data_IF_153039975821
#
_entry.id   IF_153039975821
#
_cell.length_a   1.000
_cell.length_b   1.000
_cell.length_c   1.000
_cell.angle_alpha   90.00
_cell.angle_beta   90.00
_cell.angle_gamma   90.00
#
_symmetry.space_group_name_H-M   'P 1'
#
loop_
_entity.id
_entity.type
_entity.pdbx_description
1 polymer ?
#
# COMPACT_ATOMS: atom_id res chain seq x y z
N UNK A 1 -14.27 9.91 -8.47
CA UNK A 1 -14.77 8.60 -9.32
C UNK A 1 -13.73 7.71 -8.58
N UNK A 2 -14.02 6.34 -8.96
CA UNK A 2 -13.35 5.26 -8.29
C UNK A 2 -12.71 5.00 -9.40
N UNK A 3 -11.74 4.55 -8.92
CA UNK A 3 -10.32 4.03 -10.36
C UNK A 3 -9.97 2.90 -9.89
N UNK A 4 -10.44 1.94 -8.79
CA UNK A 4 -10.50 0.70 -8.62
C UNK A 4 -11.73 0.15 -7.86
N UNK A 5 -12.71 -0.53 -8.77
CA UNK A 5 -13.46 -0.72 -8.05
C UNK A 5 -13.66 -2.30 -7.71
N UNK A 6 -14.29 -3.43 -6.67
CA UNK A 6 -13.51 -4.62 -6.55
C UNK A 6 -15.22 -4.80 -6.16
N UNK A 7 -16.42 -5.69 -6.79
CA UNK A 7 -17.39 -6.38 -6.85
C UNK A 7 -17.39 -7.50 -6.42
N UNK A 8 -17.89 -8.08 -5.08
CA UNK A 8 -18.22 -9.43 -4.78
C UNK A 8 -16.91 -10.54 -5.30
N UNK A 9 -16.08 -10.02 -4.26
CA UNK A 9 -14.87 -11.05 -5.69
C UNK A 9 -14.40 -12.39 -4.83
N UNK A 10 -14.99 -13.36 -5.20
CA UNK A 10 -14.61 -14.47 -4.65
C UNK A 10 -13.03 -15.33 -5.35
N UNK A 11 -12.14 -15.55 -4.24
CA UNK A 11 -11.08 -15.91 -5.45
C UNK A 11 -10.51 -17.38 -4.83
N UNK A 12 -10.42 -18.40 -5.32
CA UNK A 12 -9.81 -19.94 -4.91
C UNK A 12 -8.22 -19.92 -5.29
N UNK A 13 -7.25 -19.74 -5.62
CA UNK A 13 -6.14 -20.70 -6.01
C UNK A 13 -6.41 -21.67 -6.57
N UNK A 14 -5.20 -22.38 -7.52
CA UNK A 14 -5.92 -23.67 -8.20
C UNK A 14 -5.50 -24.71 -7.13
N UNK A 15 -6.69 -25.89 -7.11
CA UNK A 15 -6.77 -27.05 -6.52
C UNK A 15 -6.45 -26.89 -4.27
N UNK A 16 -7.10 -25.22 -4.16
CA UNK A 16 -7.92 -25.34 -2.88
C UNK A 16 -9.32 -25.21 -2.90
N UNK A 17 -10.02 -26.03 -2.10
CA UNK A 17 -11.21 -25.65 -1.52
C UNK A 17 -11.79 -24.85 -1.17
N UNK A 18 -10.90 -24.08 -0.51
CA UNK A 18 -10.64 -22.72 0.70
C UNK A 18 -10.52 -21.37 -0.43
N UNK A 19 -11.81 -20.57 -0.19
CA UNK A 19 -11.35 -19.39 -0.61
C UNK A 19 -9.91 -18.43 0.03
N UNK A 20 -9.14 -17.79 -0.57
CA UNK A 20 -8.25 -17.02 -0.47
C UNK A 20 -8.70 -15.65 -0.40
N UNK A 21 -9.56 -14.92 -0.94
CA UNK A 21 -10.66 -13.69 -1.09
C UNK A 21 -12.24 -14.61 -0.74
N UNK A 22 -13.17 -14.41 -0.02
CA UNK A 22 -14.60 -14.31 -0.02
C UNK A 22 -15.45 -13.19 0.04
N UNK A 23 -16.12 -13.05 -1.05
CA UNK A 23 -17.55 -12.04 -0.92
C UNK A 23 -16.71 -10.24 -1.00
N UNK A 24 -15.52 -9.79 -1.27
CA UNK A 24 -14.70 -8.73 -1.04
C UNK A 24 -15.39 -7.65 -2.00
N UNK A 25 -15.95 -6.34 -1.22
CA UNK A 25 -16.14 -5.30 -2.21
C UNK A 25 -15.79 -3.96 -1.45
N UNK A 26 -14.99 -3.67 -2.59
CA UNK A 26 -14.23 -2.44 -2.54
C UNK A 26 -14.05 -1.27 -3.50
N UNK A 27 -14.29 -0.05 -2.81
CA UNK A 27 -14.35 1.06 -3.98
C UNK A 27 -12.61 1.96 -3.40
N UNK A 28 -11.90 2.24 -4.24
CA UNK A 28 -10.38 2.99 -4.39
C UNK A 28 -10.76 4.00 -5.22
N UNK A 29 -11.14 5.40 -5.00
CA UNK A 29 -11.03 6.33 -5.89
C UNK A 29 -9.76 7.36 -5.44
N UNK A 30 -9.54 7.75 -6.75
CA UNK A 30 -8.52 8.70 -7.40
C UNK A 30 -7.77 9.40 -5.91
N UNK A 31 -6.49 9.24 -5.82
CA UNK A 31 -5.67 10.46 -4.88
C UNK A 31 -6.26 9.55 -3.32
N UNK A 32 -6.67 8.24 -3.42
CA UNK A 32 -6.87 7.83 -2.15
C UNK A 32 -5.55 7.23 -1.98
N UNK A 33 -5.57 7.42 -0.38
CA UNK A 33 -4.19 6.44 0.30
C UNK A 33 -5.14 5.84 1.27
N UNK A 34 -5.20 4.22 0.47
CA UNK A 34 -6.21 3.26 1.43
C UNK A 34 -4.75 2.58 2.23
N UNK A 35 -5.04 2.21 3.16
CA UNK A 35 -4.20 1.13 3.89
C UNK A 35 -5.01 -0.06 4.19
N UNK A 36 -4.24 -1.42 3.32
CA UNK A 36 -4.55 -2.82 3.91
C UNK A 36 -4.41 -3.19 4.82
N UNK A 37 -4.53 -3.72 6.28
CA UNK A 37 -4.16 -4.67 7.29
C UNK A 37 -5.21 -5.74 7.26
N UNK A 38 -3.81 -6.27 8.22
CA UNK A 38 -5.13 -8.27 8.88
C UNK A 38 -3.90 -9.07 8.77
N UNK A 39 -4.05 -10.25 9.82
CA UNK A 39 -3.11 -11.83 10.01
C UNK A 39 -2.39 -11.48 8.60
N UNK A 40 -1.16 -12.57 8.92
CA UNK A 40 -0.55 -12.98 7.74
C UNK A 40 -1.53 -14.13 7.09
N UNK A 41 -1.31 -14.35 6.07
CA UNK A 41 -2.47 -15.45 5.29
C UNK A 41 -3.85 -14.55 4.97
N UNK A 42 -4.53 -13.73 5.60
CA UNK A 42 -5.59 -12.62 5.64
C UNK A 42 -5.66 -12.66 4.02
N UNK A 43 -5.25 -12.91 2.87
CA UNK A 43 -5.06 -12.65 1.38
C UNK A 43 -5.07 -11.01 1.54
N UNK A 44 -4.52 -10.47 2.12
CA UNK A 44 -3.75 -8.92 1.25
C UNK A 44 -2.95 -8.50 0.31
N UNK A 45 -1.99 -9.33 0.55
CA UNK A 45 -1.11 -9.46 -1.50
C UNK A 45 -1.90 -10.40 -2.52
N UNK A 46 -3.04 -10.98 -1.83
CA UNK A 46 -3.85 -11.79 -3.27
C UNK A 46 -4.70 -10.66 -3.41
N UNK A 47 -5.43 -10.16 -2.85
CA UNK A 47 -6.10 -8.87 -3.24
C UNK A 47 -5.55 -7.70 -4.23
N UNK A 48 -4.43 -7.10 -3.83
CA UNK A 48 -3.97 -6.43 -4.52
C UNK A 48 -3.22 -6.79 -5.75
N UNK A 49 -2.97 -8.10 -5.70
CA UNK A 49 -2.26 -8.79 -6.98
C UNK A 49 -3.38 -8.92 -8.01
N UNK A 50 -5.06 -8.63 -7.46
CA UNK A 50 -6.09 -8.99 -8.52
C UNK A 50 -5.95 -7.32 -9.18
N UNK A 51 -5.64 -6.24 -8.68
CA UNK A 51 -5.41 -5.03 -9.33
C UNK A 51 -4.65 -4.51 -10.66
N UNK A 52 -3.92 -5.26 -10.92
CA UNK A 52 -3.15 -5.69 -11.87
C UNK A 52 -2.96 -6.65 -12.98
N UNK A 53 -3.96 -7.66 -12.83
CA UNK A 53 -4.00 -9.01 -13.48
C UNK A 53 -3.40 -9.92 -13.30
N UNK A 54 -2.43 -9.35 -12.52
CA UNK A 54 -1.03 -10.68 -12.21
C UNK A 54 -2.55 -11.77 -11.76
N UNK A 55 -3.30 -11.73 -10.85
CA UNK A 55 -4.73 -12.42 -10.42
C UNK A 55 -5.75 -11.91 -11.68
N UNK A 56 -6.32 -12.59 -12.43
CA UNK A 56 -5.84 -14.58 -12.21
C UNK A 56 -4.92 -15.07 -13.39
N UNK A 57 -4.36 -14.06 -14.52
CA UNK A 57 -3.63 -14.30 -15.51
C UNK A 57 -2.65 -15.21 -15.05
N UNK A 58 -2.21 -15.48 -14.12
CA UNK A 58 -0.58 -15.77 -13.95
C UNK A 58 -0.68 -17.12 -12.98
N UNK A 59 -1.50 -16.95 -12.20
CA UNK A 59 -1.84 -18.00 -10.97
C UNK A 59 -2.90 -18.93 -11.46
N UNK A 60 -3.97 -18.60 -11.95
CA UNK A 60 -5.49 -19.28 -12.53
C UNK A 60 -6.53 -19.57 -11.43
N UNK A 61 -6.58 -20.59 -11.36
CA UNK A 61 -7.99 -20.39 -10.07
C UNK A 61 -9.46 -20.26 -10.45
N UNK A 62 -10.04 -20.05 -9.48
CA UNK A 62 -11.55 -19.55 -9.82
C UNK A 62 -11.38 -18.37 -9.59
N UNK A 63 -12.05 -17.31 -10.11
CA UNK A 63 -12.35 -16.54 -10.23
C UNK A 63 -13.63 -15.83 -10.05
N UNK A 64 -14.15 -15.51 -8.89
CA UNK A 64 -16.12 -15.24 -9.07
C UNK A 64 -16.10 -13.69 -8.73
N UNK A 65 -17.01 -13.03 -10.13
CA UNK A 65 -17.57 -11.38 -9.25
C UNK A 65 -16.46 -11.24 -9.78
N UNK A 66 -15.69 -9.49 -10.12
CA UNK A 66 -15.37 -7.97 -10.35
C UNK A 66 -14.44 -7.96 -10.10
N UNK A 67 -13.64 -7.84 -10.37
CA UNK A 67 -12.05 -6.31 -10.45
C UNK A 67 -12.21 -5.62 -11.40
N UNK A 68 -12.03 -4.32 -10.94
CA UNK A 68 -12.57 -3.11 -12.56
C UNK A 68 -10.72 -1.96 -12.20
N UNK A 69 -10.43 -1.80 -13.51
CA UNK A 69 -9.36 -0.58 -12.64
C UNK A 69 -9.80 0.39 -14.49
N UNK A 70 -10.48 1.81 -14.17
CA UNK A 70 -10.37 2.66 -15.39
C UNK A 70 -11.70 2.24 -15.69
N UNK A 71 -12.81 1.08 -15.22
CA UNK A 71 -14.15 0.81 -15.58
C UNK A 71 -13.62 -0.25 -16.64
N UNK A 72 -12.29 -0.71 -16.66
CA UNK A 72 -12.01 -2.13 -17.40
C UNK A 72 -11.50 -3.49 -16.71
N UNK A 73 -12.54 -4.47 -17.00
CA UNK A 73 -12.67 -5.62 -15.87
C UNK A 73 -11.20 -6.23 -16.17
N UNK A 74 -10.14 -6.22 -15.21
CA UNK A 74 -9.11 -6.88 -14.98
C UNK A 74 -8.92 -8.49 -15.89
N UNK A 75 -10.02 -8.95 -15.93
CA UNK A 75 -9.91 -10.46 -16.74
C UNK A 75 -9.96 -10.88 -17.84
N UNK A 76 -10.06 -9.43 -18.59
CA UNK A 76 -9.89 -9.26 -19.86
C UNK A 76 -9.05 -7.92 -20.47
N UNK A 77 -8.15 -7.82 -19.73
CA UNK A 77 -7.18 -7.28 -20.18
C UNK A 77 -5.96 -7.70 -19.24
N UNK A 78 -4.65 -7.53 -20.12
CA UNK A 78 -3.45 -8.11 -19.91
C UNK A 78 -2.78 -7.26 -18.68
N UNK A 79 -1.55 -8.45 -18.00
CA UNK A 79 -1.07 -7.96 -17.37
C UNK A 79 -0.25 -6.27 -17.50
N UNK A 80 -0.05 -6.49 -19.07
CA UNK A 80 0.95 -5.46 -19.56
C UNK A 80 0.25 -3.96 -20.00
N UNK A 81 -0.89 -4.21 -20.03
CA UNK A 81 -2.16 -3.37 -20.13
C UNK A 81 -2.30 -2.71 -18.72
N UNK A 82 -2.86 -3.31 -17.67
CA UNK A 82 -2.80 -2.84 -16.35
C UNK A 82 -1.84 -2.54 -15.64
N UNK A 83 -0.32 -2.95 -15.93
CA UNK A 83 0.44 -2.34 -15.58
C UNK A 83 0.90 -0.63 -15.83
N UNK A 84 0.36 -0.31 -16.87
CA UNK A 84 0.14 1.43 -17.30
C UNK A 84 -0.18 1.88 -16.34
N UNK A 85 -1.87 1.58 -15.67
CA UNK A 85 -2.63 1.85 -14.65
C UNK A 85 -1.96 1.85 -13.07
N UNK A 86 -1.60 0.19 -12.93
CA UNK A 86 -1.91 -0.46 -11.42
C UNK A 86 -0.19 -0.65 -11.51
N UNK A 87 0.58 0.10 -10.71
CA UNK A 87 1.99 -0.35 -10.51
C UNK A 87 2.13 -1.32 -9.47
N UNK A 88 2.64 -2.28 -8.99
CA UNK A 88 3.23 -2.78 -7.44
C UNK A 88 4.43 -2.88 -7.59
N UNK A 89 5.00 -2.85 -6.54
CA UNK A 89 5.83 -2.30 -5.40
C UNK A 89 5.91 -3.67 -4.11
N UNK A 90 6.04 -4.94 -4.50
CA UNK A 90 6.34 -6.09 -3.48
C UNK A 90 7.43 -5.75 -2.49
N UNK A 91 6.99 -6.96 -1.39
CA UNK A 91 7.55 -6.94 -0.23
C UNK A 91 9.36 -7.31 -0.07
N UNK A 92 9.73 -8.28 -1.13
CA UNK A 92 10.92 -8.23 -1.43
C UNK A 92 11.72 -7.57 -2.35
N UNK A 93 12.03 -6.55 -2.35
CA UNK A 93 13.10 -5.58 -3.41
C UNK A 93 14.18 -6.59 -4.41
N UNK A 94 14.41 -7.25 -3.82
CA UNK A 94 15.78 -8.09 -4.49
C UNK A 94 14.59 -9.03 -5.52
N UNK A 95 13.73 -9.87 -5.25
CA UNK A 95 12.86 -10.57 -6.38
C UNK A 95 12.26 -9.60 -7.49
N UNK A 96 12.75 -8.41 -7.83
CA UNK A 96 12.06 -7.49 -8.69
C UNK A 96 13.05 -6.57 -9.15
N UNK A 97 14.14 -7.05 -8.77
CA UNK A 97 15.39 -6.37 -9.13
C UNK A 97 16.08 -7.29 -10.66
N UNK A 98 15.89 -6.75 -12.09
CA UNK A 98 16.50 -7.86 -12.62
C UNK A 98 17.51 -7.44 -13.43
N UNK A 99 17.90 -6.34 -13.74
CA UNK A 99 19.40 -5.24 -14.20
C UNK A 99 20.74 -5.76 -13.38
N UNK A 100 21.96 -4.92 -14.44
CA UNK A 100 23.11 -4.94 -13.67
C UNK A 100 23.44 -3.30 -13.42
N UNK A 101 22.44 -2.45 -13.38
CA UNK A 101 22.42 -1.17 -13.67
C UNK A 101 21.26 -0.24 -13.03
N UNK A 102 21.40 0.70 -12.03
CA UNK A 102 20.10 1.36 -11.84
C UNK A 102 19.31 2.22 -12.65
N UNK A 103 20.48 2.44 -14.18
CA UNK A 103 19.53 3.19 -15.31
C UNK A 103 18.66 2.59 -16.04
N UNK A 104 19.33 0.64 -16.31
CA UNK A 104 18.33 -0.28 -16.96
C UNK A 104 17.66 -0.83 -15.87
N UNK A 105 17.46 -0.82 -14.84
CA UNK A 105 16.54 -0.86 -13.77
C UNK A 105 14.98 0.11 -13.76
N UNK A 106 15.61 0.96 -14.06
CA UNK A 106 14.14 1.48 -14.54
C UNK A 106 14.04 2.05 -15.59
N UNK A 107 14.45 1.91 -16.46
CA UNK A 107 14.18 1.69 -17.91
C UNK A 107 13.11 0.59 -18.77
N UNK A 108 13.50 -0.55 -17.25
CA UNK A 108 13.18 -1.90 -18.20
C UNK A 108 11.50 -2.19 -18.37
N UNK A 109 10.46 -1.73 -17.74
CA UNK A 109 9.51 -1.11 -17.88
C UNK A 109 9.03 -0.58 -19.04
N UNK A 110 9.81 0.71 -19.31
CA UNK A 110 9.38 1.42 -20.22
C UNK A 110 9.86 0.26 -21.76
N UNK A 111 10.85 -0.02 -21.99
CA UNK A 111 11.01 -0.54 -23.10
C UNK A 111 10.58 -2.01 -23.42
N UNK A 112 9.82 -2.77 -22.58
CA UNK A 112 9.01 -3.57 -22.58
C UNK A 112 7.49 -3.12 -23.25
N UNK A 113 7.25 -1.51 -22.62
CA UNK A 113 5.99 -0.92 -23.13
C UNK A 113 6.20 -0.73 -24.21
N UNK A 114 7.78 -0.77 -25.34
CA UNK A 114 8.04 -0.48 -26.38
C UNK A 114 8.06 1.39 -26.94
N UNK A 115 8.10 1.68 -25.85
CA UNK A 115 8.22 3.24 -25.72
C UNK A 115 9.54 3.79 -26.89
N UNK A 116 9.66 4.91 -27.43
CA UNK A 116 10.60 5.90 -28.02
C UNK A 116 11.88 6.15 -27.26
N UNK A 117 12.78 5.71 -27.45
CA UNK A 117 14.16 5.98 -26.78
C UNK A 117 14.30 6.97 -26.21
N UNK A 118 14.03 8.37 -26.82
CA UNK A 118 13.71 9.78 -26.39
C UNK A 118 13.09 9.97 -25.20
N UNK A 119 11.80 9.11 -25.37
CA UNK A 119 10.69 9.22 -23.79
C UNK A 119 11.23 8.70 -22.73
N UNK A 120 11.65 7.27 -22.93
CA UNK A 120 12.38 6.32 -21.99
C UNK A 120 13.84 7.00 -21.25
N UNK A 121 14.34 8.05 -22.21
CA UNK A 121 15.88 8.60 -21.54
C UNK A 121 14.83 9.45 -20.35
N UNK A 122 13.79 10.45 -21.38
CA UNK A 122 13.29 11.38 -19.89
C UNK A 122 12.46 11.25 -18.87
N UNK A 123 11.79 9.95 -19.33
CA UNK A 123 11.05 9.24 -18.11
C UNK A 123 12.36 8.85 -16.91
N UNK A 124 13.38 7.85 -17.24
CA UNK A 124 14.16 8.02 -16.22
C UNK A 124 15.15 8.78 -15.56
N UNK A 125 15.25 10.09 -16.14
CA UNK A 125 15.52 11.22 -15.60
C UNK A 125 14.73 11.70 -14.60
N UNK A 126 13.58 12.08 -15.02
CA UNK A 126 12.73 12.36 -13.75
C UNK A 126 12.51 11.28 -12.77
N UNK A 127 12.20 10.06 -13.28
CA UNK A 127 11.45 8.96 -11.81
C UNK A 127 13.31 8.77 -10.50
N UNK A 128 14.33 9.11 -11.50
CA UNK A 128 15.42 9.28 -10.76
C UNK A 128 15.76 10.79 -9.85
N UNK A 129 15.18 11.46 -10.29
CA UNK A 129 15.10 12.68 -9.95
C UNK A 129 14.07 13.40 -8.81
N UNK A 130 13.02 12.13 -9.10
CA UNK A 130 11.80 12.38 -8.17
C UNK A 130 12.00 11.70 -6.68
N UNK A 131 13.11 10.99 -7.19
CA UNK A 131 13.24 10.01 -5.63
C UNK A 131 14.79 10.12 -4.76
N UNK A 132 15.56 11.34 -5.76
CA UNK A 132 16.87 12.11 -5.29
C UNK A 132 17.92 10.73 -5.37
N UNK A 133 17.96 9.83 -6.39
CA UNK A 133 18.35 8.44 -6.47
C UNK A 133 19.93 8.68 -7.19
N UNK A 134 19.76 9.92 -8.17
CA UNK A 134 20.36 10.29 -9.46
C UNK A 134 21.96 10.03 -9.57
N UNK A 135 22.73 9.65 -8.02
CA UNK A 135 23.87 9.27 -7.88
C UNK A 135 24.13 7.64 -7.36
N UNK A 136 22.69 6.86 -8.04
CA UNK A 136 23.40 5.79 -8.01
C UNK A 136 23.02 5.29 -9.13
N UNK A 137 22.87 5.94 -10.37
CA UNK A 137 22.52 5.66 -11.69
C UNK A 137 23.43 4.05 -12.48
N UNK A 138 24.60 4.42 -12.14
CA UNK A 138 25.33 3.36 -12.93
C UNK A 138 25.65 2.47 -11.69
N UNK A 139 25.37 2.24 -10.55
CA UNK A 139 25.51 1.34 -9.38
C UNK A 139 24.59 -0.01 -10.13
N UNK A 140 25.30 -1.38 -9.55
CA UNK A 140 24.65 -2.54 -9.98
C UNK A 140 23.10 -2.76 -8.48
N UNK A 141 21.72 -1.98 -8.63
CA UNK A 141 20.68 -2.56 -7.70
C UNK A 141 20.84 -3.52 -6.56
N UNK A 142 21.33 -4.93 -6.68
CA UNK A 142 21.20 -5.78 -5.58
C UNK A 142 22.71 -5.47 -4.96
N UNK A 143 23.41 -4.20 -5.35
CA UNK A 143 24.28 -4.16 -3.93
C UNK A 143 24.56 -3.10 -3.48
N UNK A 144 23.16 -2.10 -3.39
CA UNK A 144 22.68 -1.40 -2.81
C UNK A 144 21.82 -1.81 -1.21
N UNK A 145 21.86 -0.48 -0.91
CA UNK A 145 21.00 -0.63 0.50
C UNK A 145 19.68 -1.22 0.12
N UNK A 146 19.05 -1.83 1.42
CA UNK A 146 17.72 -2.03 1.15
C UNK A 146 16.32 -1.12 0.46
N UNK A 147 16.80 0.04 1.64
CA UNK A 147 16.14 1.87 1.35
C UNK A 147 16.41 1.95 0.10
N UNK A 148 17.94 1.83 -0.45
CA UNK A 148 18.15 2.53 -1.78
C UNK A 148 17.41 1.70 -2.76
N UNK A 149 17.47 0.20 -2.53
CA UNK A 149 17.05 -0.73 -3.76
C UNK A 149 15.11 -0.47 -3.84
N UNK A 150 14.45 -0.16 -2.80
CA UNK A 150 13.16 0.36 -2.87
C UNK A 150 12.89 1.27 -3.60
N UNK A 151 13.95 2.61 -3.27
CA UNK A 151 13.79 3.79 -4.04
C UNK A 151 13.65 3.60 -5.59
N UNK A 152 14.93 2.68 -5.71
CA UNK A 152 15.33 2.20 -7.44
C UNK A 152 13.76 1.40 -8.06
N UNK A 153 13.53 0.45 -7.67
CA UNK A 153 11.82 -0.21 -7.49
C UNK A 153 10.72 0.83 -7.47
N UNK A 154 10.80 1.72 -6.78
CA UNK A 154 9.64 2.66 -7.20
C UNK A 154 9.95 3.39 -8.17
N UNK A 155 10.96 3.80 -8.44
CA UNK A 155 11.53 4.29 -9.91
C UNK A 155 10.95 3.86 -10.71
N UNK A 156 11.37 2.37 -11.19
CA UNK A 156 11.35 1.86 -12.18
C UNK A 156 9.55 1.45 -12.26
N UNK A 157 8.79 1.32 -11.46
CA UNK A 157 7.66 1.45 -11.55
C UNK A 157 7.14 3.12 -11.66
N UNK A 158 7.12 3.94 -11.21
CA UNK A 158 6.62 5.09 -11.28
C UNK A 158 6.96 5.90 -12.82
N UNK A 159 8.27 5.54 -13.53
CA UNK A 159 8.61 5.83 -14.74
C UNK A 159 7.47 5.26 -15.77
N UNK A 160 6.52 4.16 -15.63
CA UNK A 160 6.18 3.89 -16.06
C UNK A 160 4.88 4.93 -16.38
N UNK A 161 4.96 5.46 -15.26
CA UNK A 161 3.69 6.87 -14.56
C UNK A 161 2.22 5.90 -14.64
N UNK A 162 1.91 5.05 -13.66
CA UNK A 162 0.49 4.93 -13.54
C UNK A 162 -0.39 5.93 -12.63
N UNK A 163 -1.28 5.81 -12.39
CA UNK A 163 -2.34 6.16 -11.61
C UNK A 163 -2.63 5.47 -10.14
N UNK A 164 -2.19 4.42 -10.13
CA UNK A 164 -2.37 4.08 -8.93
C UNK A 164 -0.96 3.21 -8.52
N UNK A 165 -0.65 3.49 -6.99
CA UNK A 165 0.95 2.81 -6.94
C UNK A 165 0.66 1.55 -5.94
N UNK A 166 0.37 0.73 -5.82
CA UNK A 166 0.39 -0.27 -4.86
C UNK A 166 2.08 -0.91 -3.95
N UNK A 167 1.87 -0.59 -2.71
CA UNK A 167 2.79 -1.14 -2.24
C UNK A 167 2.40 -2.67 -1.27
N UNK A 168 3.09 -3.55 -1.45
CA UNK A 168 3.34 -4.89 -0.44
C UNK A 168 4.02 -5.07 0.44
N UNK A 169 3.92 -4.48 1.61
CA UNK A 169 4.76 -4.64 2.93
C UNK A 169 5.96 -4.09 2.55
N UNK A 170 6.02 -2.79 1.87
CA UNK A 170 7.67 -2.25 1.56
C UNK A 170 7.85 -1.96 3.00
N UNK A 171 7.99 -2.16 4.12
CA UNK A 171 8.89 -1.21 5.29
C UNK A 171 9.12 -2.75 5.91
N UNK A 172 8.54 -4.00 5.61
CA UNK A 172 9.03 -5.38 6.38
C UNK A 172 10.75 -5.62 6.54
N UNK A 173 11.30 -5.06 5.43
CA UNK A 173 12.96 -5.12 5.98
C UNK A 173 13.60 -4.17 5.68
N UNK A 174 12.78 -3.15 6.60
CA UNK A 174 13.59 -1.94 6.72
C UNK A 174 13.48 -1.52 8.59
N UNK A 175 14.88 -0.90 8.46
CA UNK A 175 15.16 0.12 10.21
C UNK A 175 13.74 0.74 10.24
N UNK A 176 13.64 0.90 11.77
CA UNK A 176 12.40 1.77 11.32
C UNK A 176 12.52 3.39 11.26
N UNK A 177 13.92 4.00 11.08
CA UNK A 177 13.87 4.86 10.76
C UNK A 177 13.88 5.12 9.27
N UNK A 178 14.32 4.14 8.46
CA UNK A 178 14.33 4.40 6.95
C UNK A 178 13.11 3.56 6.50
N UNK A 179 11.77 2.92 7.53
CA UNK A 179 10.71 2.99 7.06
C UNK A 179 9.90 4.24 6.95
N UNK A 180 9.97 5.10 8.32
CA UNK A 180 9.44 6.31 8.42
C UNK A 180 9.90 7.46 7.23
N UNK A 181 11.73 7.49 6.66
CA UNK A 181 11.60 7.99 5.30
C UNK A 181 10.78 7.57 4.53
N UNK A 182 10.63 6.33 4.17
CA UNK A 182 10.38 5.46 3.29
C UNK A 182 8.57 6.13 3.01
N UNK A 183 7.54 6.06 3.84
CA UNK A 183 6.35 6.18 3.96
C UNK A 183 6.13 8.01 4.17
N UNK A 184 7.30 8.45 4.46
CA UNK A 184 7.01 9.85 4.26
C UNK A 184 7.13 10.39 2.78
N UNK A 185 7.97 9.67 1.65
CA UNK A 185 8.01 9.44 0.30
C UNK A 185 6.73 9.31 -0.22
N UNK A 186 6.49 8.26 -0.05
CA UNK A 186 4.84 7.65 -0.23
C UNK A 186 4.22 8.45 -0.09
N UNK A 187 3.95 9.00 0.88
CA UNK A 187 2.57 10.25 1.24
C UNK A 187 3.32 11.48 0.22
N UNK A 188 4.20 11.49 0.15
CA UNK A 188 4.36 13.01 -1.02
C UNK A 188 4.28 12.51 -2.50
N UNK A 189 4.56 11.21 -2.72
CA UNK A 189 4.00 10.71 -3.91
C UNK A 189 2.20 11.12 -4.02
N UNK A 190 1.72 10.31 -2.75
CA UNK A 190 0.16 10.56 -2.99
C UNK A 190 -0.44 12.37 -3.12
N UNK A 191 0.50 13.07 -2.12
CA UNK A 191 0.27 14.59 -2.45
C UNK A 191 0.37 14.78 -3.74
N UNK A 192 1.58 14.59 -4.56
CA UNK A 192 2.04 14.90 -5.98
C UNK A 192 0.48 14.26 -6.73
N UNK A 193 -0.77 13.70 -6.30
CA UNK A 193 -1.80 13.12 -7.03
C UNK A 193 -2.34 11.66 -7.28
N UNK A 194 -1.37 10.84 -6.77
CA UNK A 194 -1.20 9.56 -6.94
C UNK A 194 -1.96 8.49 -6.38
N UNK A 195 -2.50 7.48 -6.53
CA UNK A 195 -3.83 7.18 -5.68
C UNK A 195 -2.50 5.77 -5.35
N UNK A 196 -2.88 5.42 -3.98
CA UNK A 196 -1.71 5.08 -3.18
C UNK A 196 -2.30 3.78 -2.47
N UNK A 197 -2.18 1.99 -3.04
CA UNK A 197 -3.11 1.53 -2.07
C UNK A 197 -1.16 0.69 -1.17
N UNK A 198 -1.21 0.63 0.31
CA UNK A 198 -0.34 0.02 0.63
C UNK A 198 -0.63 -1.10 1.46
N UNK A 199 -0.48 -1.93 1.63
CA UNK A 199 -0.19 -3.55 2.78
C UNK A 199 0.69 -3.14 3.92
N UNK A 200 0.41 -2.82 4.86
CA UNK A 200 0.94 -3.10 6.23
C UNK A 200 0.83 -3.26 7.26
N UNK A 201 1.18 -3.90 8.09
CA UNK A 201 0.84 -4.25 9.58
C UNK A 201 1.62 -3.23 10.67
N UNK A 202 2.37 -2.22 10.27
CA UNK A 202 3.17 -1.35 11.08
C UNK A 202 2.29 -0.18 11.23
N UNK A 203 1.47 -0.03 12.12
CA UNK A 203 0.17 0.70 11.76
C UNK A 203 0.36 1.77 12.82
N UNK A 204 1.31 2.44 13.73
CA UNK A 204 2.03 3.29 14.26
C UNK A 204 3.02 4.23 13.23
N UNK A 205 3.01 3.80 12.45
CA UNK A 205 3.34 4.52 11.64
C UNK A 205 2.79 4.80 10.10
N UNK A 206 1.94 4.09 9.33
CA UNK A 206 1.58 3.99 8.32
C UNK A 206 0.34 5.21 8.44
N UNK A 207 -0.52 4.58 9.53
CA UNK A 207 -2.13 4.88 9.39
C UNK A 207 -2.23 6.19 10.04
N UNK A 208 -1.50 7.34 10.21
CA UNK A 208 -1.37 9.01 9.72
C UNK A 208 -1.77 9.34 8.27
N UNK A 209 -1.25 8.63 7.92
CA UNK A 209 -1.59 9.01 6.22
C UNK A 209 -2.40 8.97 5.59
N UNK A 210 -3.14 7.27 6.04
CA UNK A 210 -4.22 6.94 5.12
C UNK A 210 -5.50 7.41 5.23
N UNK A 211 -6.32 7.88 4.02
CA UNK A 211 -7.77 8.47 4.50
C UNK A 211 -8.50 7.40 4.69
N UNK A 212 -8.17 6.14 3.88
CA UNK A 212 -9.54 4.74 3.45
C UNK A 212 -8.24 3.54 4.37
N UNK A 213 -9.18 2.98 5.15
CA UNK A 213 -8.57 1.72 5.94
C UNK A 213 -9.46 0.35 5.59
N UNK A 214 -8.83 -0.76 5.16
CA UNK A 214 -9.66 -1.92 5.28
C UNK A 214 -8.80 -2.96 6.38
N UNK A 215 -9.62 -3.85 7.07
CA UNK A 215 -8.78 -4.89 7.70
C UNK A 215 -9.31 -5.93 6.90
N UNK A 216 -8.47 -7.20 6.24
CA UNK A 216 -8.69 -8.53 5.66
C UNK A 216 -8.32 -9.55 6.83
N UNK A 217 -9.53 -10.31 7.19
CA UNK A 217 -9.37 -11.48 8.08
C UNK A 217 -10.22 -12.80 7.21
N UNK A 218 -9.04 -13.94 6.94
CA UNK A 218 -9.60 -15.32 6.37
C UNK A 218 -10.46 -14.95 5.42
N UNK A 219 -10.09 -14.18 4.47
CA UNK A 219 -10.17 -13.45 2.70
C UNK A 219 -11.47 -12.63 2.83
N UNK A 220 -11.76 -11.87 3.90
CA UNK A 220 -12.97 -11.37 4.48
C UNK A 220 -12.08 -9.63 4.64
N UNK A 221 -13.96 -8.79 4.25
CA UNK A 221 -13.20 -7.73 4.94
C UNK A 221 -14.29 -7.72 6.20
N UNK A 222 -13.49 -7.39 7.36
CA UNK A 222 -14.20 -7.46 8.81
C UNK A 222 -14.19 -5.67 9.12
N UNK A 223 -13.59 -5.23 8.36
CA UNK A 223 -13.83 -3.61 8.88
C UNK A 223 -12.87 -2.65 7.73
N UNK A 224 -14.16 -1.91 7.40
CA UNK A 224 -13.86 -0.98 6.88
C UNK A 224 -13.85 1.02 6.86
N UNK A 225 -12.90 1.69 6.49
CA UNK A 225 -13.89 3.20 6.48
C UNK A 225 -12.27 3.97 7.08
N UNK A 226 -12.37 5.18 7.76
CA UNK A 226 -11.29 5.78 8.45
C UNK A 226 -10.55 5.60 9.26
N UNK A 227 -9.12 4.98 9.29
CA UNK A 227 -8.19 4.51 10.13
C UNK A 227 -9.05 5.08 11.78
N UNK A 228 -9.02 6.05 11.78
CA UNK A 228 -9.10 6.89 12.87
C UNK A 228 -11.02 6.10 13.83
N UNK A 229 -11.58 5.83 12.91
CA UNK A 229 -12.77 5.51 12.98
C UNK A 229 -13.02 4.20 13.31
N UNK A 230 -11.57 3.38 12.92
CA UNK A 230 -11.48 1.69 13.10
C UNK A 230 -11.01 0.76 13.74
N UNK A 231 -9.57 2.06 14.02
CA UNK A 231 -8.40 1.60 14.85
C UNK A 231 -8.91 1.36 16.44
N UNK A 232 -9.97 2.46 16.83
CA UNK A 232 -10.64 1.81 18.05
C UNK A 232 -11.61 1.18 18.35
N UNK A 233 -11.90 0.15 17.32
CA UNK A 233 -12.94 -0.74 17.95
C UNK A 233 -12.46 -2.33 17.79
N UNK A 234 -13.17 -3.14 18.73
CA UNK A 234 -12.57 -4.22 19.35
C UNK A 234 -12.59 -5.35 18.63
N UNK A 235 -13.16 -5.24 17.01
CA UNK A 235 -12.84 -5.91 15.78
C UNK A 235 -11.50 -5.69 15.38
N UNK A 236 -11.20 -4.84 15.60
CA UNK A 236 -9.63 -4.44 15.17
C UNK A 236 -8.38 -5.37 16.07
N UNK A 237 -8.57 -5.42 17.04
CA UNK A 237 -7.74 -6.38 18.31
C UNK A 237 -8.18 -7.73 17.74
N UNK A 238 -9.60 -8.01 17.89
CA UNK A 238 -10.17 -9.23 17.44
C UNK A 238 -9.61 -9.85 16.75
N UNK A 239 -9.05 -9.08 15.56
CA UNK A 239 -9.07 -9.56 13.58
C UNK A 239 -7.19 -10.30 14.00
N UNK A 240 -6.76 -9.99 14.78
CA UNK A 240 -4.80 -9.80 15.03
C UNK A 240 -4.40 -8.88 14.40
N UNK A 241 -4.80 -7.83 14.19
CA UNK A 241 -4.37 -6.50 14.27
C UNK A 241 -3.38 -5.97 15.23
N UNK A 242 -2.30 -5.76 15.26
CA UNK A 242 -1.49 -4.66 16.28
C UNK A 242 -1.65 -3.62 16.42
N UNK A 243 -2.61 -3.27 17.14
CA UNK A 243 -3.41 -1.89 16.84
C UNK A 243 -2.41 -0.89 17.55
N UNK A 244 -1.88 0.32 17.22
CA UNK A 244 -1.15 1.31 17.97
C UNK A 244 -1.00 1.57 19.09
N UNK A 245 -0.07 1.96 19.95
CA UNK A 245 0.23 2.02 21.16
C UNK A 245 -0.42 3.06 21.75
N UNK A 246 -0.59 4.24 21.17
CA UNK A 246 -1.08 5.44 21.65
C UNK A 246 -3.01 5.13 21.61
N UNK A 247 -3.39 4.13 20.54
CA UNK A 247 -4.79 4.19 20.52
C UNK A 247 -5.43 3.29 21.94
N UNK A 248 -4.25 2.38 22.16
CA UNK A 248 -4.76 1.21 23.49
C UNK A 248 -4.86 2.02 24.39
N UNK A 249 -3.90 3.04 24.91
CA UNK A 249 -3.59 3.99 25.71
C UNK A 249 -4.93 4.70 25.92
N UNK A 250 -5.44 5.57 24.56
CA UNK A 250 -6.75 6.40 25.01
C UNK A 250 -8.00 5.35 24.94
N UNK A 251 -7.61 4.25 24.73
CA UNK A 251 -9.08 3.36 24.44
C UNK A 251 -9.18 2.95 26.71
N UNK A 252 -7.84 2.97 27.02
CA UNK A 252 -7.94 3.09 28.82
C UNK A 252 -8.08 4.21 29.61
N UNK A 253 -8.11 5.45 28.89
CA UNK A 253 -8.25 6.13 29.55
C UNK A 253 -9.84 7.14 28.94
N UNK A 254 -10.56 6.55 27.88
CA UNK A 254 -11.79 6.83 27.76
C UNK A 254 -13.08 5.85 28.60
N UNK A 255 -12.12 4.95 29.29
CA UNK A 255 -13.20 4.47 30.88
C UNK A 255 -12.87 5.14 32.40
N UNK A 256 -12.07 6.17 32.28
CA UNK A 256 -11.87 7.12 33.03
C UNK A 256 -12.40 8.75 32.93
N UNK A 257 -12.19 9.25 31.59
CA UNK A 257 -12.13 10.50 31.19
C UNK A 257 -13.30 10.76 29.70
N UNK A 258 -14.47 10.84 29.54
CA UNK A 258 -15.25 11.41 28.15
C UNK A 258 -14.02 11.66 27.33
N UNK A 259 -13.41 11.30 26.34
CA UNK A 259 -12.90 11.37 25.21
C UNK A 259 -13.70 11.47 24.25
N UNK A 260 -13.71 12.56 22.91
CA UNK A 260 -14.46 13.38 22.05
C UNK A 260 -13.93 12.26 20.70
N UNK A 261 -12.50 12.18 20.60
CA UNK A 261 -11.92 11.42 19.26
C UNK A 261 -11.08 10.52 19.89
N UNK A 262 -10.83 9.79 19.07
CA UNK A 262 -9.25 9.07 19.10
C UNK A 262 -8.41 9.52 18.09
N UNK A 263 -6.85 9.69 18.42
CA UNK A 263 -5.48 10.11 17.79
C UNK A 263 -5.27 9.12 16.88
N UNK A 264 -4.64 9.36 15.59
CA UNK A 264 -4.52 8.98 14.48
C UNK A 264 -2.87 9.17 14.51
N UNK A 265 -2.31 9.47 15.42
CA UNK A 265 -0.55 9.60 15.53
C UNK A 265 -0.19 10.04 16.59
N UNK A 266 1.21 9.68 17.20
CA UNK A 266 2.32 9.66 18.43
C UNK A 266 2.13 11.29 18.47
N UNK A 267 2.08 11.86 17.63
CA UNK A 267 2.16 13.66 18.14
C UNK A 267 0.93 14.12 18.40
N UNK A 268 -0.14 13.86 17.83
CA UNK A 268 -1.35 14.10 18.22
C UNK A 268 -1.96 13.28 19.29
N UNK A 269 -1.66 12.02 19.69
CA UNK A 269 -2.00 12.02 21.28
C UNK A 269 -1.14 12.55 22.17
N UNK A 270 0.23 12.99 22.16
CA UNK A 270 0.76 13.81 23.04
C UNK A 270 -0.09 14.99 23.09
N UNK A 271 -0.54 15.61 22.43
CA UNK A 271 -1.19 16.97 22.24
C UNK A 271 -2.26 16.62 22.97
N UNK A 272 -3.21 15.58 22.85
CA UNK A 272 -4.64 15.82 22.98
C UNK A 272 -4.73 15.03 24.96
N UNK A 273 -3.18 14.41 25.15
CA UNK A 273 -3.06 13.92 26.68
C UNK A 273 -2.82 15.05 27.58
N UNK A 274 -2.22 16.02 26.83
CA UNK A 274 -1.87 17.29 27.52
C UNK A 274 -3.11 18.02 28.16
N UNK A 275 -4.19 18.05 26.91
CA UNK A 275 -5.48 18.80 26.96
C UNK A 275 -6.14 17.85 28.07
N UNK A 276 -6.25 16.55 28.34
CA UNK A 276 -7.18 16.03 29.60
C UNK A 276 -6.44 16.25 30.42
N UNK A 277 -5.26 16.14 30.97
CA UNK A 277 -4.30 16.45 31.91
C UNK A 277 -4.87 18.04 32.53
N UNK A 278 -5.00 19.12 31.80
CA UNK A 278 -4.70 20.16 32.43
C UNK A 278 -6.22 20.33 32.92
N UNK A 279 -7.40 19.78 32.35
CA UNK A 279 -8.88 19.76 32.93
C UNK A 279 -8.82 19.71 34.11
N UNK A 280 -7.97 18.35 34.42
CA UNK A 280 -8.04 17.17 35.63
C UNK A 280 -7.58 18.27 36.40
N UNK A 281 -6.36 19.47 36.53
CA UNK A 281 -5.60 20.46 37.52
C UNK A 281 -6.75 21.56 38.14
N UNK A 282 -8.18 21.44 37.63
CA UNK A 282 -9.20 22.54 37.88
C UNK A 282 -10.40 22.09 38.94
N UNK A 283 -9.54 20.73 39.57
CA UNK A 283 -10.43 20.51 40.96
C UNK A 283 -9.90 20.58 41.91
#
# INVERSE_FOLDING_TARGET
MAIIEVDNLTYYYPGSSKPALANISLKIDRGDFLLITGPSGSGKSTLVKTFNGIIPHLYGGRFEGKVSVKGKDTRYCTVAELSRTVGIVFQDPENQILTLSVEREVAFGLENLGLPRKVIRERVENALRDLNIEHLRDRIPIELSVGEQQKVIVASVMAMMPEVLVFDEPTAHMDPLSALKFLDLVHELNMKGYTIVIVEHRLDMVAKYANKMIILKDGKIVAKGKPKDILPLDIAEESGVDVPRYVRLYKKISNIVEIKRFPISVEEAAIMLKEVLSRGKSY
#
